data_IF_771114162801
#
_entry.id   IF_771114162801
#
_cell.length_a   1.000
_cell.length_b   1.000
_cell.length_c   1.000
_cell.angle_alpha   90.00
_cell.angle_beta   90.00
_cell.angle_gamma   90.00
#
_symmetry.space_group_name_H-M   'P 1'
#
loop_
_entity.id
_entity.type
_entity.pdbx_description
1 polymer ?
#
# COMPACT_ATOMS: atom_id res chain seq x y z
N UNK A 1 43.41 -8.41 -39.14
CA UNK A 1 43.23 -9.48 -39.82
C UNK A 1 42.84 -10.03 -38.48
N UNK A 2 41.61 -10.36 -38.02
CA UNK A 2 41.15 -11.86 -37.20
C UNK A 2 39.86 -12.38 -37.89
N UNK A 3 39.62 -13.16 -37.78
CA UNK A 3 38.58 -14.56 -38.62
C UNK A 3 38.04 -14.70 -37.92
N UNK A 4 35.98 -14.45 -38.14
CA UNK A 4 35.07 -14.44 -37.58
C UNK A 4 34.85 -16.61 -38.16
N UNK A 5 34.66 -16.87 -36.56
CA UNK A 5 34.53 -18.39 -37.05
C UNK A 5 32.54 -18.60 -36.55
N UNK A 6 31.82 -18.47 -37.39
CA UNK A 6 30.26 -18.64 -37.41
C UNK A 6 29.80 -20.60 -37.08
N UNK A 7 29.60 -21.02 -36.26
CA UNK A 7 28.66 -22.26 -35.77
C UNK A 7 27.34 -21.80 -35.72
N UNK A 8 27.14 -22.73 -36.86
CA UNK A 8 25.66 -22.92 -37.16
C UNK A 8 25.04 -24.58 -36.17
N UNK A 9 24.31 -24.33 -35.47
CA UNK A 9 24.15 -25.59 -34.89
C UNK A 9 22.26 -25.87 -35.13
N UNK A 10 22.05 -26.82 -36.02
CA UNK A 10 20.70 -27.36 -36.63
C UNK A 10 20.26 -28.15 -35.40
N UNK A 11 18.67 -27.77 -35.46
CA UNK A 11 17.80 -28.58 -34.36
C UNK A 11 16.58 -29.69 -35.37
N UNK A 12 16.57 -31.00 -34.81
CA UNK A 12 16.25 -32.05 -35.79
C UNK A 12 14.47 -31.88 -35.30
N UNK A 13 13.48 -31.92 -36.65
CA UNK A 13 12.22 -31.88 -36.93
C UNK A 13 12.32 -33.56 -36.14
N UNK A 14 11.09 -33.54 -34.88
CA UNK A 14 10.10 -34.42 -34.60
C UNK A 14 8.70 -34.53 -35.59
N UNK A 15 8.65 -36.08 -36.26
CA UNK A 15 7.11 -36.22 -36.64
C UNK A 15 5.77 -36.19 -35.82
N UNK A 16 5.20 -35.99 -36.51
CA UNK A 16 3.87 -36.48 -36.23
C UNK A 16 3.44 -37.94 -36.33
N UNK A 17 2.79 -38.65 -35.14
CA UNK A 17 1.95 -40.05 -35.35
C UNK A 17 0.10 -39.36 -34.70
N UNK A 18 -0.44 -39.90 -35.72
CA UNK A 18 -1.49 -40.15 -35.94
C UNK A 18 -1.97 -41.45 -35.63
N UNK A 19 -2.75 -41.48 -34.63
CA UNK A 19 -3.72 -42.98 -34.37
C UNK A 19 -5.32 -42.72 -33.69
N UNK A 20 -6.06 -43.06 -34.99
CA UNK A 20 -7.48 -42.62 -34.38
C UNK A 20 -7.86 -44.15 -33.78
N UNK A 21 -8.79 -43.91 -32.78
CA UNK A 21 -9.53 -44.57 -32.72
C UNK A 21 -10.05 -44.69 -31.24
N UNK A 22 -11.44 -45.08 -30.65
CA UNK A 22 -12.22 -45.75 -29.75
C UNK A 22 -13.23 -44.86 -28.78
N UNK A 23 -14.09 -44.67 -28.77
CA UNK A 23 -15.22 -44.50 -27.92
C UNK A 23 -15.02 -45.44 -26.40
N UNK A 24 -15.25 -44.75 -25.40
CA UNK A 24 -16.36 -44.89 -24.45
C UNK A 24 -16.84 -43.72 -23.08
N UNK A 25 -18.01 -43.57 -22.83
CA UNK A 25 -17.91 -42.88 -21.37
C UNK A 25 -18.27 -43.71 -20.24
N UNK A 26 -17.40 -42.96 -19.05
CA UNK A 26 -17.54 -42.64 -17.95
C UNK A 26 -16.53 -43.00 -17.12
N UNK A 27 -16.88 -42.28 -16.00
CA UNK A 27 -15.76 -41.68 -14.44
C UNK A 27 -15.42 -41.16 -14.45
N UNK A 28 -15.71 -39.76 -14.34
CA UNK A 28 -14.91 -38.95 -14.26
C UNK A 28 -14.62 -39.14 -12.32
N UNK A 29 -13.15 -39.31 -12.19
CA UNK A 29 -12.75 -39.44 -10.83
C UNK A 29 -13.03 -38.05 -10.11
N UNK A 30 -13.14 -37.49 -8.64
CA UNK A 30 -13.32 -36.39 -8.13
C UNK A 30 -11.84 -35.88 -8.12
N UNK A 31 -11.90 -34.35 -9.28
CA UNK A 31 -10.26 -33.47 -8.51
C UNK A 31 -10.44 -33.45 -7.19
N UNK A 32 -9.31 -33.69 -6.67
CA UNK A 32 -8.96 -32.90 -5.63
C UNK A 32 -9.15 -31.89 -4.79
N UNK A 33 -10.11 -31.27 -4.14
CA UNK A 33 -10.10 -30.01 -4.05
C UNK A 33 -8.61 -29.24 -3.55
N UNK A 34 -8.74 -28.11 -4.29
CA UNK A 34 -7.72 -27.54 -3.99
C UNK A 34 -7.59 -27.02 -2.07
N UNK A 35 -6.33 -26.94 -1.80
CA UNK A 35 -6.31 -26.96 -0.24
C UNK A 35 -6.94 -25.41 0.20
N UNK A 36 -7.89 -25.26 0.57
CA UNK A 36 -8.40 -23.76 1.62
C UNK A 36 -7.22 -23.60 1.58
N UNK A 37 -7.18 -21.90 0.73
CA UNK A 37 -5.83 -20.86 1.65
C UNK A 37 -6.73 -20.60 3.06
N UNK A 38 -6.38 -20.66 4.53
CA UNK A 38 -6.66 -20.30 5.35
C UNK A 38 -7.14 -18.48 4.92
N UNK A 39 -8.56 -18.03 5.46
CA UNK A 39 -8.27 -17.37 5.71
C UNK A 39 -8.49 -16.51 7.02
N UNK A 40 -7.39 -16.67 7.60
CA UNK A 40 -6.66 -16.27 8.83
C UNK A 40 -7.03 -14.77 9.00
N UNK A 41 -8.55 -14.49 8.59
CA UNK A 41 -8.49 -12.75 9.19
C UNK A 41 -8.71 -12.59 10.62
N UNK A 42 -7.57 -11.93 11.53
CA UNK A 42 -7.94 -12.03 12.84
C UNK A 42 -8.73 -10.80 12.92
N UNK A 43 -9.65 -10.78 13.51
CA UNK A 43 -10.85 -10.53 14.02
C UNK A 43 -10.17 -9.33 15.08
N UNK A 44 -9.83 -7.74 14.73
CA UNK A 44 -9.18 -7.23 15.05
C UNK A 44 -10.20 -5.54 15.32
N UNK A 45 -10.85 -5.68 16.40
CA UNK A 45 -11.85 -4.68 16.92
C UNK A 45 -13.01 -4.37 15.77
N UNK A 46 -14.59 -4.27 16.57
CA UNK A 46 -15.71 -4.30 15.82
C UNK A 46 -15.46 -3.31 14.57
N UNK A 47 -15.65 -3.41 13.52
CA UNK A 47 -16.13 -2.35 12.35
C UNK A 47 -16.75 -1.38 13.10
N UNK A 48 -16.29 0.27 12.90
CA UNK A 48 -16.87 1.30 13.06
C UNK A 48 -17.70 1.61 11.94
N UNK A 49 -18.92 1.24 12.51
CA UNK A 49 -20.04 1.09 11.26
C UNK A 49 -20.26 2.87 10.37
N UNK A 50 -19.02 3.45 10.59
CA UNK A 50 -18.57 4.75 9.38
C UNK A 50 -17.67 5.04 8.24
N UNK A 51 -17.43 3.76 8.18
CA UNK A 51 -15.76 3.56 7.51
C UNK A 51 -16.53 2.56 6.30
N UNK A 52 -16.50 3.64 4.76
CA UNK A 52 -17.01 3.02 3.76
C UNK A 52 -15.60 1.58 3.50
N UNK A 53 -16.03 0.24 3.93
CA UNK A 53 -14.96 -0.50 3.48
C UNK A 53 -14.92 -0.54 1.92
N UNK A 54 -12.98 -0.42 1.41
CA UNK A 54 -12.89 -0.60 0.50
C UNK A 54 -12.78 -2.01 -0.20
N UNK A 55 -13.24 -2.31 -1.39
CA UNK A 55 -13.07 -3.28 -1.89
C UNK A 55 -11.34 -3.75 -2.20
N UNK A 56 -11.31 -5.26 -2.13
CA UNK A 56 -10.01 -5.62 -2.96
C UNK A 56 -9.52 -4.73 -4.02
N UNK A 57 -10.36 -4.26 -5.34
CA UNK A 57 -9.52 -3.64 -6.06
C UNK A 57 -9.64 -2.41 -6.05
N UNK A 58 -10.18 -2.05 -4.75
CA UNK A 58 -9.93 -0.28 -3.94
C UNK A 58 -8.67 -0.44 -3.21
N UNK A 59 -7.72 -1.86 -2.97
CA UNK A 59 -7.01 -1.79 -1.49
C UNK A 59 -6.19 -1.44 -2.39
N UNK A 60 -4.66 -0.81 -1.77
CA UNK A 60 -3.27 -0.58 -2.20
C UNK A 60 -2.81 -2.13 -1.46
N UNK A 61 -1.63 -2.35 -3.00
CA UNK A 61 -1.09 -3.51 -2.40
C UNK A 61 0.14 -3.20 -1.85
N UNK A 62 0.76 -3.79 -0.67
CA UNK A 62 2.07 -3.66 0.06
C UNK A 62 3.47 -4.31 -1.00
N UNK A 63 3.99 -3.91 -1.93
CA UNK A 63 5.46 -4.71 -2.64
C UNK A 63 6.15 -5.52 -1.55
N UNK A 64 6.65 -6.37 -2.05
CA UNK A 64 8.21 -6.65 -1.38
C UNK A 64 9.26 -5.99 -1.27
N UNK A 65 9.32 -5.12 -2.08
CA UNK A 65 10.38 -3.63 -1.92
C UNK A 65 9.91 -2.62 -1.16
N UNK A 66 8.88 -3.18 -0.25
CA UNK A 66 8.59 -1.82 0.93
C UNK A 66 7.42 -0.40 0.27
N UNK A 67 7.48 -0.62 -1.42
CA UNK A 67 6.63 0.42 -1.56
C UNK A 67 5.11 -0.29 -1.62
N UNK A 68 4.42 0.98 -1.71
CA UNK A 68 2.98 0.27 -1.87
C UNK A 68 2.14 1.07 -3.64
N UNK A 69 1.79 -0.12 -4.55
CA UNK A 69 1.47 0.07 -5.57
C UNK A 69 -0.73 0.32 -5.04
N UNK A 70 -0.62 1.55 -6.08
CA UNK A 70 -2.40 2.44 -6.01
C UNK A 70 -3.14 1.41 -6.77
N UNK A 71 -4.76 1.01 -6.09
CA UNK A 71 -5.26 0.37 -7.19
C UNK A 71 -5.74 1.26 -8.72
N UNK A 72 -5.71 0.55 -9.12
CA UNK A 72 -6.42 1.68 -10.11
C UNK A 72 -7.67 2.44 -10.54
N UNK A 73 -8.71 1.84 -9.78
CA UNK A 73 -9.72 2.53 -9.87
C UNK A 73 -9.69 4.10 -8.56
N UNK A 74 -8.57 4.08 -8.18
CA UNK A 74 -8.36 5.13 -6.76
C UNK A 74 -8.40 6.42 -7.98
N UNK A 75 -8.89 7.08 -7.40
CA UNK A 75 -8.75 9.31 -7.58
C UNK A 75 -7.25 9.35 -7.80
N UNK A 76 -6.90 9.94 -8.79
CA UNK A 76 -5.50 10.56 -9.22
C UNK A 76 -4.65 11.23 -8.05
N UNK A 77 -5.26 11.69 -6.97
CA UNK A 77 -5.14 12.51 -5.88
C UNK A 77 -4.54 11.70 -5.08
N UNK A 78 -5.12 10.67 -4.99
CA UNK A 78 -5.09 9.29 -3.89
C UNK A 78 -3.87 8.08 -4.75
N UNK A 79 -3.34 7.82 -5.62
CA UNK A 79 -2.18 7.63 -6.71
C UNK A 79 -1.08 8.49 -6.57
N UNK A 80 -1.40 9.72 -6.70
CA UNK A 80 -0.26 10.63 -6.80
C UNK A 80 -0.04 10.65 -5.19
N UNK A 81 -0.42 10.77 -3.52
CA UNK A 81 -0.40 10.58 -2.51
C UNK A 81 0.59 9.86 -2.22
N UNK A 82 -0.04 8.10 -2.98
CA UNK A 82 1.02 6.94 -2.74
C UNK A 82 2.32 7.14 -3.51
N UNK A 83 2.53 7.48 -4.64
CA UNK A 83 3.58 7.70 -5.17
C UNK A 83 4.67 9.01 -4.28
N UNK A 84 4.18 9.68 -4.17
CA UNK A 84 4.56 10.65 -3.11
C UNK A 84 5.24 10.02 -1.90
N UNK A 85 4.62 9.10 -1.17
CA UNK A 85 5.20 8.45 -0.02
C UNK A 85 5.92 7.37 -0.44
N UNK A 86 6.06 6.86 -1.20
CA UNK A 86 6.59 5.73 -1.80
C UNK A 86 8.35 6.89 -1.59
N UNK A 87 8.48 7.59 -2.21
CA UNK A 87 9.83 8.60 -2.10
C UNK A 87 10.33 8.57 -0.98
N UNK A 88 9.77 8.73 0.19
CA UNK A 88 10.39 8.49 1.32
C UNK A 88 10.08 7.60 2.50
N UNK A 89 9.85 6.64 1.47
CA UNK A 89 10.24 5.14 2.41
C UNK A 89 11.29 4.66 2.58
N UNK A 90 11.51 4.58 3.71
CA UNK A 90 12.83 3.84 4.43
C UNK A 90 13.45 5.23 4.70
N UNK A 91 13.56 6.36 4.08
CA UNK A 91 13.88 7.33 4.95
C UNK A 91 13.73 7.32 6.76
N UNK A 92 15.48 8.04 7.45
CA UNK A 92 15.32 7.89 8.49
C UNK A 92 13.90 8.22 9.79
N UNK A 93 13.61 8.48 11.05
CA UNK A 93 12.89 8.96 11.09
C UNK A 93 14.00 10.36 12.00
N UNK A 94 13.17 11.76 11.73
CA UNK A 94 13.93 12.77 12.09
C UNK A 94 12.78 13.77 12.52
N UNK A 95 12.67 14.03 13.65
CA UNK A 95 11.67 14.86 14.55
C UNK A 95 12.12 16.58 13.91
N UNK A 96 10.83 16.78 13.73
CA UNK A 96 10.78 18.34 12.81
C UNK A 96 11.15 18.23 11.36
N UNK A 97 11.31 17.12 10.85
CA UNK A 97 11.52 16.62 8.86
C UNK A 97 10.39 16.56 8.71
N UNK A 98 10.62 17.25 7.05
CA UNK A 98 9.32 17.32 6.23
C UNK A 98 8.82 18.80 7.02
N UNK A 99 8.97 19.67 7.58
CA UNK A 99 8.36 20.81 7.70
C UNK A 99 8.64 21.86 7.00
N UNK A 100 9.57 21.80 6.32
CA UNK A 100 9.86 23.16 5.88
C UNK A 100 8.57 23.39 4.36
N UNK A 101 8.52 24.54 3.93
CA UNK A 101 7.89 25.04 2.51
C UNK A 101 7.80 24.33 1.11
N UNK A 102 8.75 23.64 1.29
CA UNK A 102 9.32 22.97 0.02
C UNK A 102 9.02 21.45 0.61
N UNK A 103 8.48 20.63 1.84
CA UNK A 103 8.20 19.72 2.24
C UNK A 103 9.83 18.19 2.49
N UNK A 104 10.71 19.15 1.70
CA UNK A 104 11.80 18.46 1.59
C UNK A 104 12.55 18.13 3.08
N UNK A 105 13.29 16.91 3.13
CA UNK A 105 13.42 16.79 4.58
C UNK A 105 14.83 15.19 3.93
N UNK A 106 16.03 15.05 4.54
CA UNK A 106 16.65 14.24 4.80
C UNK A 106 16.04 12.82 5.69
N UNK A 107 14.87 13.18 6.38
CA UNK A 107 14.14 11.97 7.04
C UNK A 107 13.20 12.79 7.69
N UNK A 108 11.78 12.09 8.14
CA UNK A 108 10.99 12.65 8.38
C UNK A 108 10.25 12.16 9.52
N UNK A 109 9.16 13.26 10.01
CA UNK A 109 8.82 12.71 11.57
C UNK A 109 7.51 12.56 10.98
N UNK A 110 6.24 12.04 12.07
CA UNK A 110 5.08 11.48 11.95
C UNK A 110 4.19 12.55 11.03
N UNK A 111 4.08 13.35 11.52
CA UNK A 111 3.47 14.47 10.76
C UNK A 111 3.46 14.92 9.29
N UNK A 112 4.81 15.08 9.42
CA UNK A 112 5.98 15.37 8.15
C UNK A 112 5.31 14.52 7.16
N UNK A 113 6.24 12.98 7.31
CA UNK A 113 5.20 12.13 6.24
C UNK A 113 4.11 12.09 5.96
N UNK A 114 3.38 11.87 6.95
CA UNK A 114 1.71 12.59 6.27
C UNK A 114 1.55 13.77 5.69
N UNK A 115 2.40 14.87 6.02
CA UNK A 115 2.05 16.33 5.39
C UNK A 115 2.49 16.00 3.68
N UNK A 116 3.95 15.40 3.51
CA UNK A 116 4.60 14.97 2.02
C UNK A 116 3.76 13.91 1.13
N UNK A 117 2.95 13.11 1.95
CA UNK A 117 2.26 12.34 1.14
C UNK A 117 0.76 13.22 0.43
N UNK A 118 0.20 14.14 1.55
CA UNK A 118 -0.78 14.76 1.01
C UNK A 118 -0.49 15.74 0.23
N UNK A 119 0.75 16.57 0.39
CA UNK A 119 1.48 17.14 -0.76
C UNK A 119 1.49 16.80 -1.89
N UNK A 120 1.84 15.60 -1.96
CA UNK A 120 2.19 15.03 -3.73
C UNK A 120 0.68 14.86 -4.22
N UNK A 121 -0.35 14.48 -3.15
CA UNK A 121 -2.00 14.72 -3.96
C UNK A 121 -2.47 15.85 -3.92
N UNK A 122 -1.59 16.44 -4.09
CA UNK A 122 -2.43 18.39 -4.03
C UNK A 122 -3.30 18.28 -2.96
N UNK A 123 -3.52 17.77 -1.99
CA UNK A 123 -4.41 17.69 -0.62
C UNK A 123 -3.61 18.75 0.52
N UNK A 124 -2.63 19.02 0.43
CA UNK A 124 -2.04 20.21 1.54
C UNK A 124 -0.93 20.76 0.89
N UNK A 125 -1.19 22.09 0.69
CA UNK A 125 -0.23 23.63 0.43
C UNK A 125 1.25 23.94 1.78
N UNK A 126 0.77 23.28 2.90
CA UNK A 126 1.64 23.75 3.90
C UNK A 126 1.71 22.50 5.13
N UNK A 127 3.12 22.20 5.23
CA UNK A 127 2.66 20.84 5.95
C UNK A 127 2.52 21.21 8.08
N UNK A 128 1.82 20.65 8.28
CA UNK A 128 0.92 20.88 9.30
C UNK A 128 2.22 19.41 10.52
N UNK A 129 1.28 20.16 12.18
CA UNK A 129 1.87 18.98 13.08
C UNK A 129 1.01 18.09 12.76
N UNK A 130 1.00 17.30 13.81
CA UNK A 130 -0.04 16.47 14.50
C UNK A 130 -1.12 16.89 15.59
N UNK A 131 -0.93 17.93 16.17
CA UNK A 131 -1.89 19.20 16.41
C UNK A 131 -2.57 19.93 15.37
N UNK A 132 -2.26 20.24 14.39
CA UNK A 132 -2.91 20.85 13.56
C UNK A 132 -3.62 20.11 12.31
N UNK A 133 -3.64 18.96 12.74
CA UNK A 133 -4.01 18.40 11.49
C UNK A 133 -5.29 17.61 12.42
N UNK A 134 -5.81 17.58 13.90
CA UNK A 134 -6.45 17.56 13.94
C UNK A 134 -7.59 18.57 13.99
N UNK A 135 -7.25 19.37 13.00
CA UNK A 135 -8.58 20.70 13.11
C UNK A 135 -8.54 20.91 11.33
N UNK A 136 -7.59 19.62 10.83
CA UNK A 136 -7.98 20.01 9.00
C UNK A 136 -8.83 19.07 8.59
N UNK A 137 -9.16 19.68 7.55
CA UNK A 137 -10.26 18.31 6.41
C UNK A 137 -11.44 18.37 7.10
N UNK A 138 -12.20 17.45 6.55
CA UNK A 138 -13.34 16.54 7.63
C UNK A 138 -13.34 15.87 8.48
N UNK A 139 -13.96 16.03 9.30
CA UNK A 139 -14.25 15.27 10.50
C UNK A 139 -14.44 13.66 9.95
N UNK A 140 -13.86 13.05 10.81
CA UNK A 140 -14.11 11.46 10.71
C UNK A 140 -13.43 10.41 9.52
N UNK A 141 -13.58 9.24 9.25
CA UNK A 141 -12.74 8.27 8.40
C UNK A 141 -13.21 9.28 6.88
N UNK A 142 -12.37 9.23 6.11
CA UNK A 142 -12.55 9.23 4.41
C UNK A 142 -12.64 8.03 3.84
N UNK A 143 -13.25 7.72 2.56
CA UNK A 143 -13.21 6.27 1.76
C UNK A 143 -11.73 6.17 1.72
N UNK A 144 -11.09 7.24 1.02
CA UNK A 144 -9.70 6.65 0.21
C UNK A 144 -8.58 7.00 1.21
N UNK A 145 -8.69 8.22 1.88
CA UNK A 145 -7.65 8.92 3.07
C UNK A 145 -8.13 9.23 4.24
N UNK A 146 -7.67 8.65 5.28
CA UNK A 146 -7.66 8.91 6.04
C UNK A 146 -6.29 9.26 7.23
N UNK A 147 -6.45 10.28 7.97
CA UNK A 147 -5.10 10.54 9.10
C UNK A 147 -5.75 10.91 9.94
N UNK A 148 -5.26 9.56 11.19
CA UNK A 148 -5.36 9.52 12.41
C UNK A 148 -4.25 10.39 13.55
N UNK A 149 -4.88 11.02 14.17
CA UNK A 149 -3.82 12.32 14.74
C UNK A 149 -4.55 12.42 16.13
N UNK A 150 -3.19 12.60 17.06
CA UNK A 150 -3.31 13.31 18.34
C UNK A 150 -2.52 14.56 18.34
N UNK A 151 -2.14 14.97 19.80
CA UNK A 151 -1.17 15.82 20.15
C UNK A 151 0.41 15.61 20.03
N UNK A 152 0.53 14.40 19.91
CA UNK A 152 1.89 13.46 20.09
C UNK A 152 2.07 12.43 18.41
N UNK A 153 1.32 12.17 17.84
CA UNK A 153 1.61 11.60 16.57
C UNK A 153 -0.11 11.66 16.18
N UNK A 154 1.05 11.20 14.36
CA UNK A 154 -0.08 11.47 12.85
C UNK A 154 0.38 9.95 12.59
N UNK A 155 -0.51 10.03 11.72
CA UNK A 155 -0.25 8.50 10.89
C UNK A 155 -1.56 8.31 9.87
N UNK A 156 -1.45 7.85 8.80
CA UNK A 156 -2.38 8.04 7.62
C UNK A 156 -2.68 6.56 7.36
N UNK A 157 -4.03 6.31 6.94
CA UNK A 157 -4.12 5.29 5.83
C UNK A 157 -4.77 5.60 4.48
N UNK A 158 -4.27 4.93 3.40
CA UNK A 158 -4.13 5.70 2.21
C UNK A 158 -4.77 4.40 0.96
N UNK A 159 -5.89 4.31 0.66
CA UNK A 159 -6.38 2.90 -0.40
C UNK A 159 -6.04 1.65 0.74
N UNK A 160 -6.49 2.07 2.31
CA UNK A 160 -6.63 0.84 3.25
C UNK A 160 -5.52 0.36 3.59
N UNK A 161 -4.56 0.86 3.64
CA UNK A 161 -2.52 0.28 3.64
C UNK A 161 -2.10 1.91 4.56
N UNK A 162 -1.83 1.27 6.00
CA UNK A 162 -1.03 2.06 7.00
C UNK A 162 0.24 3.03 6.04
N UNK A 163 0.48 4.06 5.91
CA UNK A 163 1.45 5.35 6.18
C UNK A 163 1.60 5.25 7.65
N UNK A 164 3.24 4.97 8.29
CA UNK A 164 3.67 5.32 9.68
C UNK A 164 4.80 4.95 9.63
N UNK A 165 5.39 6.39 10.67
CA UNK A 165 6.83 6.40 11.01
C UNK A 165 7.07 5.59 12.18
N UNK A 166 5.79 4.86 13.06
CA UNK A 166 5.82 4.24 14.17
C UNK A 166 5.74 3.16 14.04
N UNK A 167 6.75 1.92 14.49
CA UNK A 167 6.90 0.26 14.27
C UNK A 167 5.60 0.09 15.23
N UNK A 168 4.93 0.42 15.68
CA UNK A 168 3.79 0.05 16.48
C UNK A 168 2.97 -1.28 16.13
N UNK A 169 2.88 -1.98 15.92
CA UNK A 169 2.03 -3.68 15.67
C UNK A 169 2.72 -3.90 13.89
N UNK A 170 4.01 -3.44 13.94
CA UNK A 170 5.17 -3.58 12.76
C UNK A 170 6.00 -4.69 13.24
N UNK A 171 6.05 -5.91 12.86
CA UNK A 171 7.31 -7.02 13.09
C UNK A 171 8.43 -6.52 13.35
N UNK A 172 8.81 -6.13 12.21
CA UNK A 172 9.80 -5.27 11.50
C UNK A 172 10.92 -4.20 12.58
N UNK A 173 9.57 -3.81 13.69
CA UNK A 173 10.85 -2.73 14.57
C UNK A 173 11.04 -1.45 13.86
N UNK A 174 11.12 -1.41 12.64
CA UNK A 174 12.01 -0.41 11.73
C UNK A 174 10.76 0.85 11.97
N UNK A 175 11.54 2.13 12.47
CA UNK A 175 11.11 3.48 12.73
C UNK A 175 11.48 4.60 11.29
N UNK A 176 10.92 5.00 11.43
CA UNK A 176 11.00 6.18 9.97
C UNK A 176 9.52 5.83 9.22
N UNK A 177 9.40 6.47 7.66
CA UNK A 177 8.30 6.45 6.87
C UNK A 177 8.14 5.40 6.30
N UNK A 178 7.09 4.54 6.59
CA UNK A 178 6.93 3.14 6.07
C UNK A 178 5.22 2.50 5.95
N UNK A 179 5.34 2.16 4.51
CA UNK A 179 4.05 1.05 4.39
C UNK A 179 3.85 0.14 5.25
N UNK A 180 2.78 -0.08 6.30
CA UNK A 180 2.49 -1.07 7.27
C UNK A 180 1.58 -1.92 6.75
N UNK A 181 2.03 -2.90 7.24
CA UNK A 181 1.12 -4.36 6.88
C UNK A 181 0.25 -4.63 7.67
N UNK A 182 0.50 -4.08 8.79
CA UNK A 182 -0.51 -3.87 9.99
C UNK A 182 -1.63 -2.68 10.36
N UNK A 183 -2.45 -2.97 10.32
CA UNK A 183 -3.52 -1.28 10.82
C UNK A 183 -2.96 -1.76 12.65
N UNK A 184 -3.06 -0.52 12.83
CA UNK A 184 -2.50 -0.27 14.41
C UNK A 184 -4.05 0.46 15.29
N UNK A 185 -3.99 -0.14 16.19
CA UNK A 185 -5.22 0.55 16.88
C UNK A 185 -5.17 2.09 16.64
N UNK A 186 -6.57 2.69 16.83
CA UNK A 186 -6.92 4.11 16.37
C UNK A 186 -7.58 5.07 18.02
N UNK A 187 -7.53 4.09 18.57
CA UNK A 187 -7.87 4.45 20.06
C UNK A 187 -7.12 5.70 20.68
N UNK A 188 -7.92 7.09 20.86
CA UNK A 188 -7.09 8.13 21.51
C UNK A 188 -6.41 9.09 20.11
N UNK A 189 -6.79 8.91 18.97
CA UNK A 189 -6.75 9.03 17.86
C UNK A 189 -8.29 10.28 17.31
N UNK A 190 -8.33 11.56 16.68
CA UNK A 190 -8.82 11.62 15.79
C UNK A 190 -8.57 11.64 14.63
N UNK A 191 -9.73 10.83 13.72
CA UNK A 191 -9.97 10.91 12.65
C UNK A 191 -10.20 12.23 11.52
N UNK A 192 -9.45 12.64 10.83
CA UNK A 192 -9.95 13.32 9.37
C UNK A 192 -9.30 12.91 7.91
N UNK A 193 -10.61 13.52 7.32
CA UNK A 193 -10.23 13.32 5.70
C UNK A 193 -10.23 14.48 4.90
N UNK A 194 -9.60 14.48 3.24
CA UNK A 194 -9.48 15.96 2.73
C UNK A 194 -11.13 15.63 1.84
N UNK A 195 -11.53 16.12 2.29
CA UNK A 195 -12.71 16.92 1.17
C UNK A 195 -12.86 15.62 0.00
N UNK A 196 -14.23 15.07 0.06
CA UNK A 196 -14.36 13.78 -1.29
C UNK A 196 -13.61 12.44 -1.22
N UNK A 197 -12.52 12.63 -0.42
CA UNK A 197 -11.87 11.44 -0.32
C UNK A 197 -11.91 10.16 1.13
#
# INVERSE_FOLDING_TARGET
MLTIVASLVAAPAAMAQTTTGGTDPSTAAPVPAAPAVPTGGAAYGEPNPATTQLTPEQTATLLPNGYAAAPATAPQEVKDAIAAANEIVGKPYIYGGGHNAKFLSRGYDCSGTVSYALHGGSLLTSPLDSGSFMKWGAKGPGTWITVFTNPGHAFATIAGLRLDTSAAGDPTGAKGPRWRPVLRSTKGFTARHPDGL
#
